data_IF_687093131699
#
_entry.id   IF_687093131699
#
_cell.length_a   1.000
_cell.length_b   1.000
_cell.length_c   1.000
_cell.angle_alpha   90.00
_cell.angle_beta   90.00
_cell.angle_gamma   90.00
#
_symmetry.space_group_name_H-M   'P 1'
#
loop_
_entity.id
_entity.type
_entity.pdbx_description
1 polymer ?
#
# COMPACT_ATOMS: atom_id res chain seq x y z
N UNK A 1 -51.28 18.27 6.57
CA UNK A 1 -50.67 17.56 5.36
C UNK A 1 -49.04 17.93 5.32
N UNK A 2 -49.15 19.62 5.79
CA UNK A 2 -48.06 19.82 5.00
C UNK A 2 -46.74 19.46 6.09
N UNK A 3 -46.85 19.43 7.53
CA UNK A 3 -45.96 19.08 8.40
C UNK A 3 -45.43 17.15 8.32
N UNK A 4 -45.80 16.67 7.78
CA UNK A 4 -46.04 14.68 7.81
C UNK A 4 -44.77 14.75 6.70
N UNK A 5 -45.21 15.42 5.66
CA UNK A 5 -44.44 15.82 4.61
C UNK A 5 -42.82 16.06 4.75
N UNK A 6 -42.80 17.12 5.62
CA UNK A 6 -41.34 17.54 5.78
C UNK A 6 -40.77 16.87 7.10
N UNK A 7 -41.89 16.04 8.27
CA UNK A 7 -40.68 15.07 8.70
C UNK A 7 -40.01 13.82 8.19
N UNK A 8 -41.26 13.68 6.73
CA UNK A 8 -40.21 12.71 5.76
C UNK A 8 -38.95 12.79 5.20
N UNK A 9 -39.13 14.20 4.82
CA UNK A 9 -38.13 14.56 4.41
C UNK A 9 -36.71 15.14 4.65
N UNK A 10 -36.95 15.17 6.29
CA UNK A 10 -35.97 15.28 7.02
C UNK A 10 -35.12 13.92 7.40
N UNK A 11 -36.44 13.12 7.83
CA UNK A 11 -35.66 11.56 7.80
C UNK A 11 -35.20 11.02 6.70
N UNK A 12 -35.53 11.36 5.68
CA UNK A 12 -35.10 10.42 4.22
C UNK A 12 -33.36 11.35 4.59
N UNK A 13 -33.45 12.52 4.69
CA UNK A 13 -32.30 13.58 4.35
C UNK A 13 -30.76 12.83 4.97
N UNK A 14 -31.29 12.71 6.67
CA UNK A 14 -30.45 12.01 7.70
C UNK A 14 -30.35 10.45 7.16
N UNK A 15 -31.36 9.53 6.57
CA UNK A 15 -30.43 7.71 5.61
C UNK A 15 -29.70 8.31 4.60
N UNK A 16 -29.48 8.93 3.85
CA UNK A 16 -28.79 9.52 3.27
C UNK A 16 -27.02 10.06 3.54
N UNK A 17 -27.26 10.44 4.89
CA UNK A 17 -25.96 11.15 5.17
C UNK A 17 -25.50 9.92 6.05
N UNK A 18 -25.77 9.22 6.25
CA UNK A 18 -25.08 8.03 7.16
C UNK A 18 -24.38 7.09 5.79
N UNK A 19 -24.11 7.27 4.78
CA UNK A 19 -23.39 6.41 3.69
C UNK A 19 -22.40 6.42 3.79
N UNK A 20 -21.63 6.68 4.14
CA UNK A 20 -19.77 7.13 4.00
C UNK A 20 -19.08 6.95 5.31
N UNK A 21 -19.20 6.02 6.11
CA UNK A 21 -17.84 5.55 6.94
C UNK A 21 -17.43 3.91 6.31
N UNK A 22 -16.85 4.35 5.39
CA UNK A 22 -15.41 3.63 4.73
C UNK A 22 -14.39 3.30 5.65
N UNK A 23 -14.45 2.14 6.18
CA UNK A 23 -13.28 1.15 6.62
C UNK A 23 -12.18 0.83 5.97
N UNK A 24 -11.26 1.93 5.67
CA UNK A 24 -9.79 1.45 4.62
C UNK A 24 -9.07 0.47 5.85
N UNK A 25 -8.76 -0.35 5.16
CA UNK A 25 -7.40 -1.68 5.87
C UNK A 25 -6.08 -1.02 5.30
N UNK A 26 -4.69 -0.90 5.69
CA UNK A 26 -3.72 -0.14 5.40
C UNK A 26 -2.65 -1.03 5.89
N UNK A 27 -1.55 -2.18 5.01
CA UNK A 27 -0.98 -3.25 5.37
C UNK A 27 0.55 -2.10 5.23
N UNK A 28 0.86 -2.36 6.39
CA UNK A 28 2.25 -2.13 6.61
C UNK A 28 3.41 -3.14 6.76
N UNK A 29 4.48 -2.89 5.77
CA UNK A 29 4.99 -4.03 5.97
C UNK A 29 6.84 -3.48 6.76
N UNK A 30 7.26 -4.30 7.34
CA UNK A 30 8.59 -4.15 7.65
C UNK A 30 10.22 -5.66 7.13
N UNK A 31 10.77 -4.97 6.15
CA UNK A 31 11.23 -6.65 5.62
C UNK A 31 12.80 -6.25 5.44
N UNK A 32 13.96 -6.79 6.31
CA UNK A 32 15.31 -6.69 6.49
C UNK A 32 15.50 -8.02 5.12
N UNK A 33 16.51 -6.88 4.31
CA UNK A 33 16.51 -8.21 2.97
C UNK A 33 18.22 -8.47 2.57
N UNK A 34 18.65 -8.36 4.13
CA UNK A 34 19.88 -8.75 4.20
C UNK A 34 21.02 -7.94 3.39
N UNK A 35 21.98 -7.27 3.74
CA UNK A 35 22.53 -6.37 3.13
C UNK A 35 22.69 -6.69 1.67
N UNK A 36 21.37 -5.96 1.00
CA UNK A 36 21.42 -5.43 -0.68
C UNK A 36 21.58 -4.12 -1.02
N UNK A 37 22.78 -4.53 -1.97
CA UNK A 37 22.31 -5.97 -3.02
C UNK A 37 23.40 -6.69 -2.78
N UNK A 38 24.63 -6.58 -1.74
CA UNK A 38 25.71 -7.37 -1.62
C UNK A 38 24.45 -8.51 -1.16
N UNK A 39 25.35 -9.32 -0.55
CA UNK A 39 24.75 -10.95 -0.27
C UNK A 39 23.94 -12.14 -0.75
N UNK A 40 24.62 -11.59 -2.04
CA UNK A 40 23.72 -12.47 -3.22
C UNK A 40 22.45 -11.93 -3.22
N UNK A 41 22.34 -10.78 -2.56
CA UNK A 41 20.84 -9.58 -2.45
C UNK A 41 20.06 -9.62 -4.27
N UNK A 42 21.50 -9.56 -5.19
CA UNK A 42 20.58 -9.60 -6.79
C UNK A 42 20.07 -10.67 -7.33
N UNK A 43 20.82 -11.80 -7.04
CA UNK A 43 19.91 -12.90 -7.13
C UNK A 43 18.70 -13.24 -6.56
N UNK A 44 18.10 -12.72 -5.44
CA UNK A 44 17.04 -12.48 -4.53
C UNK A 44 16.21 -11.79 -5.03
N UNK A 45 16.05 -11.11 -6.23
CA UNK A 45 15.17 -9.94 -6.83
C UNK A 45 13.85 -11.24 -6.73
N UNK A 46 14.06 -12.26 -7.67
CA UNK A 46 12.70 -12.84 -7.77
C UNK A 46 12.09 -13.32 -6.60
N UNK A 47 12.69 -14.10 -5.83
CA UNK A 47 12.26 -14.01 -4.47
C UNK A 47 11.37 -13.20 -3.63
N UNK A 48 12.05 -11.77 -3.44
CA UNK A 48 11.76 -11.02 -3.00
C UNK A 48 10.02 -10.35 -3.94
N UNK A 49 10.07 -10.34 -5.29
CA UNK A 49 8.73 -10.02 -5.86
C UNK A 49 7.75 -11.15 -5.48
N UNK A 50 8.24 -12.66 -5.10
CA UNK A 50 6.90 -13.39 -4.84
C UNK A 50 6.42 -13.26 -3.75
N UNK A 51 7.37 -12.66 -2.95
CA UNK A 51 7.43 -12.16 -1.23
C UNK A 51 6.15 -11.20 -0.97
N UNK A 52 6.68 -9.86 -2.01
CA UNK A 52 5.98 -8.78 -2.42
C UNK A 52 4.28 -8.80 -3.13
N UNK A 53 4.41 -9.44 -3.89
CA UNK A 53 3.31 -9.75 -4.64
C UNK A 53 1.97 -10.64 -4.10
N UNK A 54 2.74 -11.50 -3.24
CA UNK A 54 1.87 -12.31 -2.35
C UNK A 54 0.95 -11.45 -0.95
N UNK A 55 1.75 -10.40 -0.51
CA UNK A 55 1.50 -9.44 0.38
C UNK A 55 0.42 -8.28 -0.03
N UNK A 56 1.29 -7.88 -1.26
CA UNK A 56 0.35 -6.92 -1.64
C UNK A 56 0.54 -5.38 -0.66
N UNK A 57 1.75 -4.89 -0.31
CA UNK A 57 1.58 -4.03 1.16
C UNK A 57 1.01 -2.74 0.06
N UNK A 58 0.82 -1.47 1.12
CA UNK A 58 0.57 -0.28 1.16
C UNK A 58 1.77 0.44 1.35
N UNK A 59 2.87 -0.30 2.38
CA UNK A 59 4.04 0.42 2.83
C UNK A 59 4.89 -0.07 3.27
N UNK A 60 5.91 -0.23 2.60
CA UNK A 60 7.08 -0.76 2.96
C UNK A 60 8.43 0.02 3.76
N UNK A 61 8.74 -0.68 4.54
CA UNK A 61 9.67 -0.44 5.14
C UNK A 61 11.14 -1.33 5.39
N UNK A 62 12.20 -1.17 4.53
CA UNK A 62 13.10 -1.67 4.07
C UNK A 62 14.19 -1.62 5.05
N UNK A 63 15.23 -2.51 5.22
CA UNK A 63 16.11 -2.62 6.05
C UNK A 63 17.40 -3.01 5.39
N UNK A 64 18.51 -3.02 5.65
CA UNK A 64 19.89 -3.57 5.66
C UNK A 64 20.48 -2.98 3.96
N UNK A 65 19.44 -2.11 3.42
CA UNK A 65 19.95 -1.45 1.96
C UNK A 65 21.47 -0.43 2.60
N UNK A 66 22.53 -0.90 1.04
CA UNK A 66 23.71 -0.45 1.25
C UNK A 66 23.86 0.81 0.43
N UNK A 67 23.34 1.38 -0.30
CA UNK A 67 23.58 2.14 -0.86
C UNK A 67 22.03 2.70 -1.64
N UNK A 68 22.04 4.02 -1.79
CA UNK A 68 20.99 4.69 -3.10
C UNK A 68 20.83 4.12 -4.24
N UNK A 69 21.85 3.41 -4.80
CA UNK A 69 21.86 2.50 -5.92
C UNK A 69 21.45 1.58 -5.83
N UNK A 70 21.43 1.05 -4.60
CA UNK A 70 20.47 -0.46 -4.53
C UNK A 70 19.26 0.32 -4.14
N UNK A 71 18.64 1.13 -3.59
CA UNK A 71 17.60 0.94 -3.42
C UNK A 71 17.01 1.49 -4.24
N UNK A 72 17.34 2.27 -5.94
CA UNK A 72 16.81 2.38 -6.98
C UNK A 72 16.59 0.60 -7.52
N UNK A 73 17.60 0.47 -7.46
CA UNK A 73 17.46 -1.28 -7.64
C UNK A 73 16.43 -1.83 -7.40
N UNK A 74 16.34 -2.37 -6.36
CA UNK A 74 14.97 -2.72 -5.30
C UNK A 74 13.62 -2.03 -5.82
N UNK A 75 13.93 -0.90 -6.39
CA UNK A 75 12.40 -0.13 -6.32
C UNK A 75 12.21 -0.74 -7.71
N UNK A 76 13.04 -0.10 -8.54
CA UNK A 76 12.69 -0.44 -10.06
C UNK A 76 12.35 -1.75 -10.60
N UNK A 77 13.37 -3.10 -9.85
CA UNK A 77 13.35 -4.17 -10.04
C UNK A 77 12.37 -5.23 -9.15
N UNK A 78 11.72 -5.01 -8.15
CA UNK A 78 11.38 -5.16 -7.21
C UNK A 78 9.50 -4.94 -6.76
N UNK A 79 9.71 -3.24 -6.71
CA UNK A 79 8.08 -2.84 -6.23
C UNK A 79 7.96 -2.40 -7.17
N UNK A 80 8.25 -1.91 -8.53
CA UNK A 80 7.67 -1.10 -9.99
C UNK A 80 7.60 -1.69 -10.93
N UNK A 81 8.02 -3.11 -11.11
CA UNK A 81 8.54 -4.32 -12.11
C UNK A 81 7.66 -4.15 -13.32
N UNK A 82 6.30 -4.40 -12.57
CA UNK A 82 5.09 -3.67 -13.63
C UNK A 82 4.28 -2.68 -14.06
N UNK A 83 4.66 -1.70 -13.22
CA UNK A 83 4.97 -0.26 -13.18
C UNK A 83 4.87 0.87 -11.96
N UNK A 84 4.97 1.54 -12.04
CA UNK A 84 5.16 3.00 -11.31
C UNK A 84 3.92 2.71 -10.03
N UNK A 85 4.13 1.89 -9.03
CA UNK A 85 3.22 1.89 -7.59
C UNK A 85 3.75 2.20 -6.30
N UNK A 86 5.41 2.05 -6.09
CA UNK A 86 6.04 2.68 -4.88
C UNK A 86 6.97 3.66 -5.20
N UNK A 87 7.11 4.87 -4.42
CA UNK A 87 8.04 5.92 -4.20
C UNK A 87 8.91 5.53 -3.28
N UNK A 88 10.48 5.83 -3.08
CA UNK A 88 11.41 5.81 -2.20
C UNK A 88 11.73 7.20 -1.63
N UNK A 89 11.96 7.24 -0.22
CA UNK A 89 12.03 8.33 0.23
C UNK A 89 13.43 8.20 0.90
#
# INVERSE_FOLDING_TARGET
>A
MRKNIQTSALFFSTLIFIHTISAETITIVTYNILNFPDAFGSQRIDDFRVVIDYIEPDIVVIQEIQSQAGMNVFLDSVLNVTGSAFEAV
#
